data_IF_332158695414
#
_entry.id   IF_332158695414
#
_cell.length_a   1.000
_cell.length_b   1.000
_cell.length_c   1.000
_cell.angle_alpha   90.00
_cell.angle_beta   90.00
_cell.angle_gamma   90.00
#
_symmetry.space_group_name_H-M   'P 1'
#
loop_
_entity.id
_entity.type
_entity.pdbx_description
1 polymer ?
#
# COMPACT_ATOMS: atom_id res chain seq x y z
N UNK A 1 25.44 25.51 -4.68
CA UNK A 1 24.00 25.73 -4.24
C UNK A 1 23.04 26.74 -5.25
N UNK A 2 22.42 26.09 -6.11
CA UNK A 2 21.49 26.59 -6.63
C UNK A 2 20.24 26.92 -5.59
N UNK A 3 19.74 28.12 -5.51
CA UNK A 3 19.30 29.20 -5.09
C UNK A 3 17.95 28.43 -5.26
N UNK A 4 17.15 28.17 -4.72
CA UNK A 4 15.70 27.96 -5.36
C UNK A 4 14.99 29.29 -5.69
N UNK A 5 14.52 30.04 -6.97
CA UNK A 5 14.16 31.02 -6.81
C UNK A 5 12.89 30.97 -6.66
N UNK A 6 11.92 31.62 -5.47
CA UNK A 6 10.83 30.93 -5.26
C UNK A 6 10.10 31.73 -6.43
N UNK A 7 9.50 31.21 -7.25
CA UNK A 7 7.96 31.53 -8.10
C UNK A 7 7.06 32.22 -7.25
N UNK A 8 6.06 33.21 -7.85
CA UNK A 8 5.16 33.77 -7.39
C UNK A 8 3.97 32.94 -7.96
N UNK A 9 3.13 32.32 -6.88
CA UNK A 9 2.05 31.62 -6.91
C UNK A 9 1.02 32.54 -8.32
N UNK A 10 1.05 31.14 -9.37
CA UNK A 10 -0.13 31.67 -10.73
C UNK A 10 -1.45 31.97 -9.50
N UNK A 11 -2.63 32.75 -9.72
CA UNK A 11 -3.33 33.31 -9.44
C UNK A 11 -4.52 33.19 -10.58
N UNK A 12 -4.70 31.46 -10.12
CA UNK A 12 -6.04 30.98 -10.89
C UNK A 12 -6.91 31.73 -11.03
N UNK A 13 -7.64 32.38 -10.24
CA UNK A 13 -8.82 33.37 -9.81
C UNK A 13 -8.56 34.54 -11.08
N UNK A 14 -7.66 34.79 -11.43
CA UNK A 14 -6.73 36.03 -12.20
C UNK A 14 -7.01 35.64 -13.30
N UNK A 15 -7.00 34.34 -13.86
CA UNK A 15 -6.83 33.68 -15.26
C UNK A 15 -8.01 33.15 -15.35
N UNK A 16 -9.58 33.17 -14.73
CA UNK A 16 -10.57 32.68 -14.82
C UNK A 16 -10.35 31.03 -15.15
N UNK A 17 -9.61 30.57 -14.24
CA UNK A 17 -9.46 28.59 -14.89
C UNK A 17 -9.81 28.22 -12.97
N UNK A 18 -10.59 27.95 -12.99
CA UNK A 18 -11.15 26.82 -11.57
C UNK A 18 -9.62 26.69 -11.39
N UNK A 19 -9.26 26.30 -9.65
CA UNK A 19 -8.39 25.98 -9.32
C UNK A 19 -8.67 24.35 -9.37
N UNK A 20 -7.73 23.06 -9.83
CA UNK A 20 -7.73 21.77 -9.64
C UNK A 20 -7.80 21.21 -8.46
N UNK A 21 -8.61 19.79 -8.26
CA UNK A 21 -7.93 19.72 -7.59
C UNK A 21 -7.46 17.88 -7.70
N UNK A 22 -6.41 17.69 -7.28
CA UNK A 22 -5.83 16.37 -7.25
C UNK A 22 -5.81 15.66 -6.04
N UNK A 23 -6.70 14.30 -5.87
CA UNK A 23 -6.67 13.86 -4.51
C UNK A 23 -6.26 12.18 -4.79
N UNK A 24 -5.23 11.76 -3.98
CA UNK A 24 -4.59 10.78 -3.79
C UNK A 24 -5.30 9.56 -2.69
N UNK A 25 -5.99 8.88 -3.39
CA UNK A 25 -6.73 8.13 -2.22
C UNK A 25 -6.47 6.62 -1.84
N UNK A 26 -6.85 5.89 -1.04
CA UNK A 26 -7.04 4.54 -0.50
C UNK A 26 -8.25 3.52 -0.57
N UNK A 27 -8.56 3.21 -1.45
CA UNK A 27 -9.41 2.31 -1.93
C UNK A 27 -9.79 1.08 -0.95
N UNK A 28 -8.95 1.12 0.50
CA UNK A 28 -8.92 -0.19 1.11
C UNK A 28 -8.64 -1.51 0.35
N UNK A 29 -9.21 -2.32 1.18
CA UNK A 29 -8.13 -4.15 0.88
C UNK A 29 -9.42 -4.01 -0.17
N UNK A 30 -10.51 -3.83 -0.87
CA UNK A 30 -11.47 -4.39 -1.49
C UNK A 30 -12.78 -4.34 -1.08
N UNK A 31 -13.59 -4.61 0.38
CA UNK A 31 -14.40 -4.49 0.21
C UNK A 31 -14.65 -2.99 0.28
N UNK A 32 -16.16 -2.82 0.10
CA UNK A 32 -16.55 -1.28 0.36
C UNK A 32 -16.79 -0.70 1.24
N UNK A 33 -17.27 -1.84 2.27
CA UNK A 33 -17.12 -1.36 4.31
C UNK A 33 -16.21 -0.87 4.57
N UNK A 34 -14.81 -1.53 4.08
CA UNK A 34 -13.67 -1.04 4.59
C UNK A 34 -13.15 0.31 3.47
N UNK A 35 -13.73 0.69 2.83
CA UNK A 35 -13.17 2.03 1.87
C UNK A 35 -13.81 3.42 2.79
N UNK A 36 -13.16 4.30 3.11
CA UNK A 36 -13.60 5.47 4.17
C UNK A 36 -13.92 6.11 3.20
N UNK A 37 -15.49 6.71 4.47
CA UNK A 37 -16.22 7.87 3.85
C UNK A 37 -15.70 8.80 3.07
N UNK A 38 -14.63 9.34 3.43
CA UNK A 38 -13.36 10.53 3.03
C UNK A 38 -13.06 10.25 1.28
N UNK A 39 -12.67 8.59 1.40
CA UNK A 39 -11.86 8.47 -0.23
C UNK A 39 -13.97 7.93 -0.91
N UNK A 40 -14.76 7.59 -0.81
CA UNK A 40 -15.67 7.50 -1.48
C UNK A 40 -16.68 9.01 -2.01
N UNK A 41 -16.37 9.94 -0.75
CA UNK A 41 -16.28 11.26 -1.14
C UNK A 41 -15.91 11.95 -1.99
N UNK A 42 -14.12 11.74 -1.90
CA UNK A 42 -13.39 11.98 -2.98
C UNK A 42 -13.84 11.26 -4.49
N UNK A 43 -13.95 9.77 -4.40
CA UNK A 43 -14.57 9.34 -5.50
C UNK A 43 -15.62 10.17 -6.46
N UNK A 44 -16.68 10.73 -5.52
CA UNK A 44 -17.88 10.65 -5.63
C UNK A 44 -17.76 12.12 -6.34
N UNK A 45 -17.27 12.95 -6.25
CA UNK A 45 -16.68 14.59 -6.41
C UNK A 45 -15.72 14.43 -7.85
N UNK A 46 -14.83 13.40 -8.03
CA UNK A 46 -14.02 13.63 -9.16
C UNK A 46 -14.63 13.20 -10.07
N UNK A 47 -14.18 14.70 -11.48
CA UNK A 47 -14.53 14.25 -12.78
C UNK A 47 -14.21 13.18 -13.80
N UNK A 48 -12.01 13.24 -13.28
CA UNK A 48 -11.27 12.18 -13.59
C UNK A 48 -10.53 11.28 -13.04
N UNK A 49 -10.79 9.57 -12.94
CA UNK A 49 -10.36 8.64 -12.33
C UNK A 49 -9.53 7.88 -12.76
N UNK A 50 -7.77 8.38 -12.44
CA UNK A 50 -6.92 7.95 -13.01
C UNK A 50 -6.05 6.95 -12.04
N UNK A 51 -5.37 5.86 -12.75
CA UNK A 51 -5.22 4.68 -11.70
C UNK A 51 -4.31 3.55 -12.77
N UNK A 52 -3.89 1.98 -11.77
CA UNK A 52 -3.68 1.09 -12.70
C UNK A 52 -4.86 0.42 -12.67
N UNK A 53 -5.35 -0.09 -14.28
CA UNK A 53 -6.43 -0.74 -14.49
C UNK A 53 -7.26 -1.91 -13.30
N UNK A 54 -6.58 -2.59 -12.35
CA UNK A 54 -6.99 -3.30 -11.07
C UNK A 54 -7.79 -2.59 -10.17
N UNK A 55 -7.14 -1.33 -10.13
CA UNK A 55 -7.53 -0.34 -9.36
C UNK A 55 -8.90 0.58 -9.58
N UNK A 56 -8.60 0.86 -10.70
CA UNK A 56 -9.66 1.56 -11.15
C UNK A 56 -11.02 0.80 -11.50
N UNK A 57 -10.83 -0.46 -11.51
CA UNK A 57 -12.21 -1.33 -11.49
C UNK A 57 -12.25 -1.80 -10.28
N UNK A 58 -11.45 -1.44 -9.13
CA UNK A 58 -11.96 -1.56 -7.94
C UNK A 58 -12.70 -0.51 -7.26
N UNK A 59 -12.07 0.94 -7.79
CA UNK A 59 -13.43 1.86 -7.21
C UNK A 59 -14.64 2.24 -7.40
N UNK A 60 -15.02 1.69 -8.42
CA UNK A 60 -16.75 1.26 -9.16
C UNK A 60 -17.93 0.88 -7.71
N UNK A 61 -19.12 1.27 -8.01
CA UNK A 61 -19.41 1.71 -9.40
C UNK A 61 -19.10 3.13 -9.73
N UNK A 62 -18.73 3.41 -10.43
CA UNK A 62 -18.35 5.41 -11.22
C UNK A 62 -19.38 5.37 -11.85
N UNK A 63 -19.49 7.29 -11.99
CA UNK A 63 -20.50 7.90 -12.46
C UNK A 63 -20.08 7.60 -13.80
N UNK A 64 -21.27 7.61 -14.65
CA UNK A 64 -21.42 7.45 -16.42
C UNK A 64 -20.24 9.20 -17.42
N UNK A 65 -20.12 10.03 -16.41
CA UNK A 65 -19.77 11.25 -16.60
C UNK A 65 -18.28 11.27 -16.27
N UNK A 66 -17.91 9.97 -15.45
CA UNK A 66 -16.13 10.66 -15.27
C UNK A 66 -15.28 9.48 -16.18
N UNK A 67 -14.43 10.46 -16.47
CA UNK A 67 -13.34 9.81 -17.35
C UNK A 67 -12.37 8.85 -16.61
N UNK A 68 -12.13 8.13 -17.37
CA UNK A 68 -10.75 7.15 -16.49
C UNK A 68 -9.86 6.95 -17.33
N UNK A 69 -8.56 7.28 -16.82
CA UNK A 69 -7.54 7.62 -17.67
C UNK A 69 -6.82 6.26 -16.67
N UNK A 70 -6.85 4.69 -17.60
CA UNK A 70 -5.96 3.60 -16.72
C UNK A 70 -4.89 3.58 -17.44
N UNK A 71 -3.57 3.42 -17.16
CA UNK A 71 -2.03 2.65 -17.39
C UNK A 71 -1.64 1.53 -16.63
N UNK A 72 -0.45 1.36 -17.06
CA UNK A 72 0.20 0.11 -16.73
C UNK A 72 0.65 0.19 -15.14
N UNK A 73 0.96 -0.26 -14.77
CA UNK A 73 1.51 -0.73 -13.25
C UNK A 73 2.96 -0.12 -13.12
N UNK A 74 3.60 -0.35 -13.89
CA UNK A 74 5.29 0.07 -13.97
C UNK A 74 5.42 1.83 -14.30
N UNK A 75 4.23 2.50 -14.71
CA UNK A 75 3.94 3.70 -15.18
C UNK A 75 3.44 4.88 -13.80
N UNK A 76 4.09 4.60 -12.81
CA UNK A 76 3.46 5.57 -11.29
C UNK A 76 3.86 6.96 -11.21
N UNK A 77 5.11 7.36 -11.93
CA UNK A 77 5.34 8.70 -11.97
C UNK A 77 4.77 9.12 -13.19
N UNK A 78 4.71 8.44 -14.33
CA UNK A 78 4.26 9.00 -15.47
C UNK A 78 2.49 9.50 -14.97
N UNK A 79 1.86 8.63 -14.48
CA UNK A 79 0.58 8.38 -14.38
C UNK A 79 0.58 9.73 -13.42
N UNK A 80 1.05 10.19 -12.29
CA UNK A 80 1.41 11.09 -11.36
C UNK A 80 1.60 12.37 -12.08
N UNK A 81 2.08 12.57 -13.25
CA UNK A 81 2.00 13.73 -14.00
C UNK A 81 1.22 13.70 -14.85
N UNK A 82 0.85 13.06 -14.87
CA UNK A 82 -0.69 12.85 -15.96
C UNK A 82 -1.74 13.75 -15.10
N UNK A 83 -1.83 13.03 -13.71
CA UNK A 83 -2.67 13.67 -12.86
C UNK A 83 -2.83 14.97 -12.19
N UNK A 84 -1.73 15.69 -12.58
CA UNK A 84 -1.56 17.35 -12.39
C UNK A 84 -1.83 17.95 -13.38
N UNK A 85 -1.42 17.08 -15.01
CA UNK A 85 -2.03 18.07 -15.81
C UNK A 85 -3.06 18.35 -15.70
N UNK A 86 -4.18 17.27 -16.02
CA UNK A 86 -5.69 17.13 -15.54
C UNK A 86 -5.75 17.98 -14.72
N UNK A 87 -5.23 18.19 -13.66
CA UNK A 87 -5.52 19.33 -12.00
C UNK A 87 -5.56 20.32 -12.61
N UNK A 88 -4.19 20.56 -13.14
CA UNK A 88 -3.73 22.38 -13.39
C UNK A 88 -4.30 22.72 -14.85
N UNK A 89 -5.37 22.01 -15.21
CA UNK A 89 -6.53 22.63 -16.29
C UNK A 89 -7.75 22.97 -15.41
N UNK A 90 -7.64 22.82 -13.93
CA UNK A 90 -9.44 23.04 -13.39
C UNK A 90 -9.98 21.74 -13.09
N UNK A 91 -9.37 19.81 -13.63
CA UNK A 91 -9.98 19.06 -13.48
C UNK A 91 -10.49 18.46 -11.84
N UNK A 92 -10.85 18.05 -11.15
CA UNK A 92 -11.24 17.19 -9.85
C UNK A 92 -10.27 15.71 -10.34
N UNK A 93 -9.23 15.46 -10.03
CA UNK A 93 -8.85 14.37 -10.34
C UNK A 93 -8.39 13.40 -8.72
N UNK A 94 -9.30 12.20 -8.76
CA UNK A 94 -8.51 11.50 -8.33
C UNK A 94 -7.68 10.19 -8.90
N UNK A 95 -6.72 9.80 -8.03
CA UNK A 95 -5.78 9.20 -8.31
C UNK A 95 -6.14 7.99 -7.18
N UNK A 96 -6.32 6.75 -7.59
CA UNK A 96 -6.91 5.48 -7.17
C UNK A 96 -5.73 4.48 -6.34
N UNK A 97 -5.38 4.12 -5.58
CA UNK A 97 -4.55 2.87 -5.17
C UNK A 97 -5.40 2.15 -4.34
N UNK A 98 -5.08 0.63 -4.41
CA UNK A 98 -5.62 -0.20 -3.40
C UNK A 98 -4.79 -0.12 -2.10
N UNK A 99 -5.62 -0.61 -1.02
CA UNK A 99 -5.39 -0.53 0.48
C UNK A 99 -5.06 1.31 0.82
N UNK A 100 -3.61 1.66 1.17
CA UNK A 100 -3.57 2.89 1.95
C UNK A 100 -2.46 3.99 0.42
N UNK A 101 -2.82 5.00 0.12
CA UNK A 101 -1.67 5.25 -0.59
C UNK A 101 -0.59 5.98 -0.50
N UNK A 102 -0.35 5.99 0.62
CA UNK A 102 1.08 6.75 1.33
C UNK A 102 1.71 4.78 1.83
N UNK A 103 1.22 3.74 2.01
CA UNK A 103 1.97 2.47 1.98
C UNK A 103 2.06 2.11 0.71
N UNK A 104 3.28 1.73 0.00
CA UNK A 104 3.90 1.48 -1.21
C UNK A 104 2.84 1.47 -2.07
N UNK A 105 2.23 2.73 -2.78
CA UNK A 105 1.73 2.79 -3.58
C UNK A 105 1.64 5.08 -3.68
N UNK A 106 0.48 5.12 -4.67
CA UNK A 106 0.79 6.29 -5.55
C UNK A 106 1.36 7.73 -4.57
N UNK A 107 1.11 7.98 -3.22
CA UNK A 107 1.40 9.06 -2.73
C UNK A 107 2.66 9.80 -2.88
N UNK A 108 3.58 8.50 -2.60
CA UNK A 108 5.27 9.07 -2.61
C UNK A 108 5.42 9.32 -3.89
N UNK A 109 4.75 8.71 -5.25
CA UNK A 109 5.13 9.23 -7.01
C UNK A 109 4.54 10.36 -6.80
N UNK A 110 3.46 10.64 -6.61
CA UNK A 110 2.83 11.81 -6.45
C UNK A 110 3.65 13.17 -6.35
N UNK A 111 4.02 13.11 -5.15
CA UNK A 111 4.74 14.01 -4.35
C UNK A 111 6.25 13.66 -4.96
N UNK A 112 6.81 12.74 -5.39
CA UNK A 112 8.11 12.84 -6.46
C UNK A 112 7.82 13.75 -7.71
N UNK A 113 6.58 13.49 -8.42
CA UNK A 113 6.45 14.27 -9.37
C UNK A 113 6.06 15.56 -9.28
N UNK A 114 5.44 16.36 -8.21
CA UNK A 114 5.51 17.74 -7.69
C UNK A 114 6.89 18.36 -7.10
N UNK A 115 7.70 17.30 -6.77
CA UNK A 115 9.01 17.72 -6.29
C UNK A 115 9.54 18.12 -7.67
N UNK A 116 9.50 17.38 -8.23
CA UNK A 116 10.37 17.57 -9.44
C UNK A 116 9.84 18.28 -10.84
N UNK A 117 8.63 19.22 -10.63
CA UNK A 117 8.29 20.10 -11.59
C UNK A 117 8.56 20.95 -11.45
N UNK A 118 9.04 21.13 -12.91
CA UNK A 118 8.89 22.43 -13.74
C UNK A 118 7.68 23.06 -13.86
N UNK A 119 6.20 22.83 -14.08
CA UNK A 119 5.31 23.84 -14.04
C UNK A 119 4.88 24.43 -13.00
N UNK A 120 4.78 25.63 -12.78
CA UNK A 120 4.46 26.43 -11.87
C UNK A 120 2.99 26.03 -11.67
N UNK A 121 2.00 25.61 -12.59
CA UNK A 121 0.84 25.38 -12.42
C UNK A 121 0.46 24.27 -11.26
N UNK A 122 1.45 23.37 -11.31
CA UNK A 122 1.35 21.98 -10.27
C UNK A 122 0.97 22.60 -9.09
N UNK A 123 1.83 23.82 -8.63
CA UNK A 123 2.24 24.28 -7.32
C UNK A 123 0.86 24.96 -6.74
N UNK A 124 -0.15 25.25 -7.64
CA UNK A 124 -1.25 26.03 -7.46
C UNK A 124 -2.88 25.25 -7.66
N UNK A 125 -2.44 23.57 -7.86
CA UNK A 125 -2.93 22.41 -7.66
C UNK A 125 -3.52 21.83 -6.20
N UNK A 126 -4.54 22.33 -5.66
CA UNK A 126 -4.92 21.85 -4.14
C UNK A 126 -4.93 20.07 -3.96
N UNK A 127 -4.00 19.78 -3.44
CA UNK A 127 -3.76 17.87 -3.21
C UNK A 127 -4.10 17.85 -2.21
N UNK A 128 -4.29 17.01 -2.03
CA UNK A 128 -4.62 15.71 -0.60
C UNK A 128 -4.85 14.29 -0.60
N UNK A 129 -4.20 14.17 0.67
CA UNK A 129 -4.06 12.67 0.60
C UNK A 129 -5.17 11.98 1.09
N UNK A 130 -5.67 11.29 1.09
CA UNK A 130 -6.97 10.30 1.85
C UNK A 130 -6.78 9.02 2.10
N UNK A 131 -6.16 8.98 3.16
CA UNK A 131 -5.65 7.24 3.51
C UNK A 131 -7.01 6.01 3.45
N UNK A 132 -6.53 5.28 3.39
CA UNK A 132 -7.28 3.75 3.80
C UNK A 132 -6.96 2.75 4.21
N UNK A 133 -7.60 1.42 4.22
CA UNK A 133 -6.93 0.38 4.76
C UNK A 133 -5.98 -0.40 4.37
N UNK A 134 -4.76 -0.60 4.56
CA UNK A 134 -3.32 -1.09 3.86
C UNK A 134 -4.05 -2.91 4.08
N UNK A 135 -3.40 -3.56 3.07
CA UNK A 135 -3.43 -5.03 2.92
C UNK A 135 -2.95 -5.48 4.13
N UNK A 136 -2.12 -5.30 4.98
CA UNK A 136 -1.50 -5.48 6.45
C UNK A 136 -2.71 -5.42 7.68
N UNK A 137 -2.99 -4.38 7.40
CA UNK A 137 -4.02 -4.35 8.74
C UNK A 137 -5.18 -5.14 8.37
N UNK A 138 -5.34 -4.95 7.12
CA UNK A 138 -7.02 -5.94 7.18
C UNK A 138 -6.81 -6.86 7.31
N UNK A 139 -5.44 -7.65 7.05
CA UNK A 139 -4.97 -9.10 7.22
C UNK A 139 -4.80 -9.23 8.76
N UNK A 140 -4.10 -8.71 9.39
CA UNK A 140 -4.14 -8.64 10.69
C UNK A 140 -5.45 -8.64 11.39
N UNK A 141 -6.35 -7.66 11.58
CA UNK A 141 -7.82 -7.51 11.82
C UNK A 141 -8.69 -9.07 11.74
N UNK A 142 -8.30 -9.55 10.31
CA UNK A 142 -8.62 -10.95 10.01
C UNK A 142 -8.14 -12.19 10.96
N UNK A 143 -6.66 -12.07 11.49
CA UNK A 143 -6.21 -13.02 12.25
C UNK A 143 -6.96 -12.66 13.49
N UNK A 144 -6.67 -11.50 14.04
CA UNK A 144 -6.94 -11.17 15.66
C UNK A 144 -5.77 -9.81 15.89
N UNK A 145 -5.23 -9.92 16.29
CA UNK A 145 -4.08 -8.34 16.86
C UNK A 145 -2.63 -9.16 17.02
N UNK A 146 -2.05 -9.87 15.06
CA UNK A 146 -0.58 -10.08 14.92
C UNK A 146 0.13 -9.10 14.97
N UNK A 147 -0.18 -7.89 14.77
CA UNK A 147 0.68 -6.43 14.78
C UNK A 147 0.19 -6.00 16.22
N UNK A 148 0.21 -6.59 17.15
CA UNK A 148 -0.13 -5.84 18.34
C UNK A 148 0.67 -5.19 19.37
N UNK A 149 2.04 -5.76 18.80
CA UNK A 149 3.04 -4.44 19.73
C UNK A 149 3.74 -3.90 17.90
N UNK A 150 5.00 -3.66 18.60
CA UNK A 150 5.87 -2.99 17.11
C UNK A 150 5.93 -3.86 15.93
N UNK A 151 6.04 -3.39 14.93
CA UNK A 151 5.53 -3.98 13.94
C UNK A 151 6.91 -3.25 12.94
N UNK A 152 6.55 -3.96 11.55
CA UNK A 152 7.44 -3.34 10.45
C UNK A 152 7.12 -3.75 8.95
N UNK A 153 6.50 -2.88 8.35
CA UNK A 153 5.98 -2.78 6.94
C UNK A 153 7.58 -3.27 5.94
N UNK A 154 7.68 -4.32 4.76
CA UNK A 154 8.43 -4.43 4.03
C UNK A 154 8.29 -4.79 2.55
N UNK A 155 8.49 -4.05 2.12
CA UNK A 155 8.06 -4.40 0.39
C UNK A 155 9.55 -5.03 -0.05
N UNK A 156 9.41 -6.52 -0.45
CA UNK A 156 10.51 -7.14 -1.13
C UNK A 156 10.46 -6.83 -2.46
N UNK A 157 9.84 -6.09 -3.32
CA UNK A 157 9.95 -5.42 -4.43
C UNK A 157 11.33 -4.64 -4.64
N UNK A 158 11.99 -4.97 -5.34
CA UNK A 158 13.47 -4.41 -5.75
C UNK A 158 13.39 -4.00 -6.90
N UNK A 159 12.19 -3.52 -7.71
CA UNK A 159 11.98 -2.65 -8.62
C UNK A 159 12.84 -1.06 -8.55
N UNK A 160 12.58 -0.72 -7.31
CA UNK A 160 12.88 0.54 -6.89
C UNK A 160 13.73 0.99 -5.67
N UNK A 161 14.72 -0.10 -5.11
CA UNK A 161 15.83 -0.15 -4.57
C UNK A 161 16.82 -1.65 -4.21
N UNK A 162 18.18 -1.69 -4.31
CA UNK A 162 18.12 -2.51 -4.33
C UNK A 162 18.31 -3.97 -3.46
N UNK A 163 18.52 -5.04 -3.45
CA UNK A 163 18.03 -6.40 -2.65
C UNK A 163 18.70 -5.86 -1.47
N UNK A 164 19.97 -5.56 -1.80
CA UNK A 164 20.76 -5.45 -0.10
C UNK A 164 20.74 -4.67 0.33
N UNK A 165 19.85 -3.52 0.60
CA UNK A 165 18.58 -2.74 1.35
C UNK A 165 17.52 -3.42 2.16
N UNK A 166 16.99 -4.53 1.22
CA UNK A 166 15.73 -4.95 1.65
C UNK A 166 16.46 -6.03 2.20
N UNK A 167 17.38 -6.61 2.38
CA UNK A 167 17.95 -8.04 3.21
C UNK A 167 18.46 -7.44 4.60
N UNK A 168 19.16 -6.18 4.56
CA UNK A 168 19.62 -5.07 5.78
C UNK A 168 18.50 -4.93 6.47
N UNK A 169 17.09 -4.54 5.82
CA UNK A 169 16.26 -4.19 6.81
C UNK A 169 15.56 -4.82 7.32
N UNK A 170 15.32 -6.51 6.72
CA UNK A 170 14.82 -7.49 7.52
C UNK A 170 15.39 -7.91 7.95
N UNK A 171 17.14 -8.38 7.89
CA UNK A 171 17.97 -8.48 9.29
C UNK A 171 18.03 -7.72 10.37
N UNK A 172 17.94 -6.50 10.37
CA UNK A 172 17.94 -5.54 11.36
C UNK A 172 16.60 -5.99 12.09
N UNK A 173 15.53 -5.66 11.57
CA UNK A 173 14.27 -6.08 12.12
C UNK A 173 14.06 -6.84 12.71
N UNK A 174 14.44 -7.96 12.01
CA UNK A 174 14.15 -9.97 12.62
C UNK A 174 15.07 -9.56 13.88
N UNK A 175 16.05 -9.00 14.03
CA UNK A 175 16.91 -8.87 15.27
C UNK A 175 16.46 -8.35 16.67
N UNK A 176 15.70 -7.19 16.28
CA UNK A 176 14.84 -6.22 16.86
C UNK A 176 13.74 -6.86 17.48
N UNK A 177 13.19 -8.21 17.05
CA UNK A 177 12.14 -8.70 17.58
C UNK A 177 10.95 -7.77 16.97
N UNK A 178 10.63 -7.39 15.82
CA UNK A 178 9.78 -6.60 15.23
C UNK A 178 8.35 -7.95 14.69
N UNK A 179 7.35 -7.75 14.55
CA UNK A 179 6.56 -8.58 13.79
C UNK A 179 6.87 -7.95 12.69
N UNK A 180 6.95 -8.74 11.41
CA UNK A 180 7.35 -8.77 10.40
C UNK A 180 5.92 -8.51 9.38
N UNK A 181 5.40 -7.61 8.25
CA UNK A 181 4.43 -7.52 7.05
C UNK A 181 5.19 -7.84 6.19
N UNK A 182 4.97 -8.56 5.19
CA UNK A 182 5.89 -8.56 3.66
C UNK A 182 5.01 -8.39 2.84
N UNK A 183 5.07 -7.20 1.66
CA UNK A 183 4.42 -6.68 0.70
C UNK A 183 5.06 -7.29 -0.65
N UNK A 184 4.42 -7.85 -1.62
CA UNK A 184 4.93 -8.14 -2.93
C UNK A 184 5.74 -9.54 -2.61
N UNK A 185 5.51 -10.63 -1.73
CA UNK A 185 6.62 -11.51 -1.76
C UNK A 185 6.99 -12.50 -2.89
N UNK A 186 6.28 -13.02 -3.59
CA UNK A 186 6.94 -13.29 -4.55
C UNK A 186 6.38 -13.35 -6.59
N UNK A 187 6.95 -12.42 -7.22
CA UNK A 187 6.52 -12.46 -8.62
C UNK A 187 7.29 -13.35 -9.67
N UNK A 188 6.74 -13.36 -11.30
CA UNK A 188 7.07 -14.24 -11.97
C UNK A 188 9.04 -13.67 -11.93
N UNK A 189 9.13 -11.96 -12.03
CA UNK A 189 10.53 -11.75 -12.18
C UNK A 189 11.75 -11.76 -10.97
N UNK A 190 10.60 -11.94 -9.81
CA UNK A 190 11.46 -12.34 -8.34
C UNK A 190 10.94 -13.69 -7.82
N UNK A 191 11.44 -14.37 -8.41
CA UNK A 191 11.05 -15.90 -7.71
C UNK A 191 11.71 -16.57 -6.52
N UNK A 192 12.73 -16.26 -6.17
CA UNK A 192 13.95 -16.17 -5.39
C UNK A 192 13.73 -15.74 -4.00
N UNK A 193 12.88 -14.39 -4.18
CA UNK A 193 13.78 -13.07 -2.95
C UNK A 193 12.95 -14.25 -1.67
N UNK A 194 11.50 -13.91 -1.66
CA UNK A 194 11.22 -14.56 -1.13
C UNK A 194 11.72 -15.77 -0.13
N UNK A 195 12.52 -16.81 -0.24
CA UNK A 195 13.03 -17.74 -0.02
C UNK A 195 14.37 -16.71 0.75
N UNK A 196 14.91 -15.98 0.22
CA UNK A 196 16.15 -15.42 1.16
C UNK A 196 15.72 -14.85 1.78
N UNK A 197 14.50 -13.90 1.92
CA UNK A 197 14.01 -12.68 3.14
C UNK A 197 13.52 -14.02 4.49
N UNK A 198 13.13 -15.42 4.05
CA UNK A 198 12.88 -16.25 4.65
C UNK A 198 14.07 -17.00 5.64
N UNK A 199 15.20 -16.91 4.76
CA UNK A 199 16.33 -17.78 5.37
C UNK A 199 16.81 -16.67 6.52
N UNK A 200 16.82 -15.24 6.01
CA UNK A 200 17.16 -14.32 7.04
C UNK A 200 16.43 -14.14 8.05
N UNK A 201 15.16 -13.94 8.52
CA UNK A 201 14.31 -14.37 9.28
C UNK A 201 14.51 -15.60 9.99
N UNK A 202 14.92 -16.55 9.94
CA UNK A 202 14.92 -17.97 10.30
C UNK A 202 16.65 -18.39 11.10
N UNK A 203 17.49 -16.65 11.09
CA UNK A 203 18.54 -16.98 11.81
C UNK A 203 17.64 -15.94 13.23
N UNK A 204 16.49 -15.58 13.18
CA UNK A 204 16.31 -14.83 14.28
C UNK A 204 15.19 -15.15 15.14
N UNK A 205 14.40 -16.18 14.42
CA UNK A 205 13.42 -16.51 14.53
C UNK A 205 13.38 -18.22 15.20
N UNK A 206 12.55 -18.56 16.15
CA UNK A 206 12.48 -19.92 16.14
C UNK A 206 11.50 -20.78 14.96
N UNK A 207 11.67 -21.85 14.73
CA UNK A 207 10.92 -22.89 13.70
C UNK A 207 9.29 -22.44 13.87
N UNK A 208 9.13 -22.68 14.86
CA UNK A 208 7.86 -22.59 15.57
C UNK A 208 6.76 -20.95 15.55
N UNK A 209 7.83 -20.07 15.09
CA UNK A 209 7.07 -18.71 14.68
C UNK A 209 5.87 -18.74 14.09
N UNK A 210 4.69 -17.50 14.43
CA UNK A 210 3.34 -17.96 13.81
C UNK A 210 4.01 -17.04 12.72
N UNK A 211 2.92 -17.48 11.46
CA UNK A 211 2.88 -17.02 10.62
C UNK A 211 1.51 -17.10 10.05
N UNK A 212 1.08 -15.83 9.55
CA UNK A 212 -0.35 -15.22 8.83
C UNK A 212 0.07 -15.39 7.48
N UNK A 213 -1.23 -15.75 6.83
CA UNK A 213 -0.79 -15.61 4.99
C UNK A 213 -2.10 -15.31 4.98
N UNK A 214 -2.34 -14.12 4.36
CA UNK A 214 -3.56 -13.33 3.78
C UNK A 214 -3.80 -12.96 2.56
N UNK A 215 -4.38 -13.82 2.06
CA UNK A 215 -4.63 -13.83 0.06
C UNK A 215 -5.88 -13.26 -0.02
N UNK A 216 -5.74 -11.85 -0.99
CA UNK A 216 -6.56 -11.12 -1.74
C UNK A 216 -7.94 -11.22 -0.49
N UNK A 217 -6.88 -10.74 1.20
CA UNK A 217 -8.32 -10.08 1.95
C UNK A 217 -8.55 -8.74 1.15
N UNK A 218 -10.40 -8.59 1.87
CA UNK A 218 -11.31 -7.83 1.57
C UNK A 218 -11.83 -8.23 0.13
N UNK A 219 -11.47 -9.24 -0.95
CA UNK A 219 -11.94 -9.04 -2.17
C UNK A 219 -12.35 -10.70 -1.88
N UNK A 220 -13.51 -11.03 -3.45
CA UNK A 220 -13.65 -12.11 -3.38
C UNK A 220 -12.63 -13.77 -3.38
N UNK A 221 -13.57 -14.51 -2.61
CA UNK A 221 -11.98 -15.70 -2.92
C UNK A 221 -11.31 -15.30 -1.66
N UNK A 222 -11.08 -14.90 -0.70
CA UNK A 222 -10.36 -14.14 0.14
C UNK A 222 -9.70 -15.39 1.65
N UNK A 223 -8.70 -15.80 1.28
CA UNK A 223 -8.29 -16.70 2.24
C UNK A 223 -7.39 -16.35 3.38
N UNK A 224 -7.57 -16.94 4.49
CA UNK A 224 -6.49 -16.40 5.47
C UNK A 224 -6.11 -17.85 5.93
N UNK A 225 -4.53 -18.42 6.27
CA UNK A 225 -4.45 -19.42 6.99
C UNK A 225 -3.28 -19.16 7.89
N UNK A 226 -2.88 -19.59 8.99
CA UNK A 226 -2.11 -19.72 9.72
C UNK A 226 -0.96 -21.03 9.84
N UNK A 227 0.13 -20.37 10.00
CA UNK A 227 1.32 -21.97 9.89
C UNK A 227 2.61 -21.29 10.90
N UNK A 228 3.40 -22.05 10.14
CA UNK A 228 4.34 -21.90 11.19
C UNK A 228 5.85 -20.86 10.27
N UNK A 229 7.18 -20.96 10.48
CA UNK A 229 7.86 -20.40 10.20
C UNK A 229 8.65 -20.99 9.58
N UNK A 230 8.60 -22.76 10.25
CA UNK A 230 9.57 -23.65 9.85
C UNK A 230 8.60 -24.28 8.41
N UNK A 231 7.07 -24.08 8.41
CA UNK A 231 6.69 -24.83 7.67
C UNK A 231 6.05 -23.57 6.02
N UNK A 232 6.29 -22.71 6.26
CA UNK A 232 6.19 -21.45 5.51
C UNK A 232 7.22 -21.76 3.70
N UNK A 233 6.55 -21.67 3.12
CA UNK A 233 7.79 -21.46 1.73
C UNK A 233 6.71 -20.94 0.43
N UNK A 234 7.57 -20.67 -0.67
CA UNK A 234 7.37 -19.46 -1.35
C UNK A 234 6.20 -20.35 -2.62
N UNK A 235 5.97 -21.93 -1.86
CA UNK A 235 5.01 -22.30 -2.87
C UNK A 235 3.60 -21.78 -2.30
N UNK A 236 3.28 -21.44 -0.96
CA UNK A 236 2.26 -21.03 -0.38
C UNK A 236 1.18 -19.49 -0.32
N UNK A 237 2.35 -18.86 -1.58
CA UNK A 237 2.45 -17.35 -1.14
C UNK A 237 2.77 -16.83 -3.54
N UNK A 238 1.61 -15.94 -3.47
CA UNK A 238 1.61 -15.56 -4.68
C UNK A 238 1.52 -13.56 -4.14
N UNK A 239 1.84 -12.60 -5.71
CA UNK A 239 1.95 -11.18 -5.44
C UNK A 239 0.21 -10.69 -4.77
N UNK A 240 -0.41 -11.67 -4.46
CA UNK A 240 -1.74 -11.33 -3.93
C UNK A 240 -1.76 -11.76 -2.82
N UNK A 241 -0.79 -12.37 -1.87
CA UNK A 241 -0.53 -12.70 -0.53
C UNK A 241 0.10 -11.48 0.67
N UNK A 242 -0.59 -11.27 1.49
CA UNK A 242 0.23 -10.60 2.53
C UNK A 242 0.44 -11.65 3.70
N UNK A 243 1.90 -11.67 4.32
CA UNK A 243 2.54 -12.44 5.01
C UNK A 243 3.08 -12.02 6.26
N UNK A 244 1.98 -12.41 7.07
CA UNK A 244 3.06 -11.56 8.79
C UNK A 244 3.75 -12.31 9.11
N UNK A 245 4.69 -12.72 9.64
CA UNK A 245 5.92 -13.43 10.75
C UNK A 245 5.53 -12.66 11.61
N UNK A 246 5.40 -13.67 12.59
CA UNK A 246 5.31 -12.79 14.33
C UNK A 246 6.14 -12.46 14.86
N UNK A 247 6.61 -11.86 16.16
CA UNK A 247 7.65 -11.84 17.23
C UNK A 247 7.77 -12.88 17.84
N UNK A 248 9.02 -13.34 18.85
CA UNK A 248 8.84 -14.07 19.71
C UNK A 248 8.07 -14.46 20.42
N UNK A 249 6.84 -13.45 21.04
CA UNK A 249 6.11 -13.49 21.56
C UNK A 249 4.61 -13.77 21.03
N UNK A 250 4.63 -13.61 19.73
CA UNK A 250 3.17 -13.66 18.71
C UNK A 250 2.70 -14.97 18.86
N UNK A 251 1.73 -15.53 19.32
CA UNK A 251 0.97 -17.07 20.18
C UNK A 251 -0.48 -17.11 18.83
N UNK A 252 -1.14 -18.15 19.12
CA UNK A 252 -2.34 -18.52 18.53
C UNK A 252 -2.87 -19.01 19.56
N UNK A 253 -4.12 -18.70 19.44
CA UNK A 253 -5.70 -18.79 20.50
C UNK A 253 -6.40 -19.85 19.94
N UNK A 254 -6.55 -21.46 20.09
CA UNK A 254 -7.24 -21.94 20.06
C UNK A 254 -8.64 -21.65 20.38
N UNK A 255 -9.57 -22.02 18.86
CA UNK A 255 -10.96 -21.73 19.10
C UNK A 255 -11.87 -23.22 18.64
N UNK A 256 -12.41 -23.85 19.82
CA UNK A 256 -13.38 -24.83 19.55
C UNK A 256 -14.43 -24.43 17.91
N UNK A 257 -14.18 -25.46 17.10
CA UNK A 257 -15.38 -25.11 16.32
C UNK A 257 -15.16 -24.10 15.47
N UNK A 258 -13.74 -23.15 15.44
CA UNK A 258 -13.58 -22.05 14.43
C UNK A 258 -12.33 -21.79 14.11
N UNK A 259 -12.25 -20.61 13.59
CA UNK A 259 -10.62 -20.53 13.38
C UNK A 259 -9.66 -19.71 14.43
N UNK A 260 -8.92 -20.33 14.74
CA UNK A 260 -7.84 -19.12 15.63
C UNK A 260 -7.63 -17.93 15.49
N UNK A 261 -7.28 -17.72 16.51
CA UNK A 261 -7.03 -16.18 16.73
C UNK A 261 -5.67 -16.07 16.94
N UNK A 262 -4.67 -15.04 16.43
CA UNK A 262 -3.11 -14.61 16.40
C UNK A 262 -3.31 -13.45 17.17
N UNK A 263 -2.12 -13.66 18.04
CA UNK A 263 -1.89 -12.08 18.57
C UNK A 263 -0.19 -11.58 18.80
N UNK A 264 0.05 -10.51 18.90
CA UNK A 264 1.01 -10.32 19.49
C UNK A 264 0.82 -9.75 20.79
N UNK A 265 1.43 -10.47 22.12
CA UNK A 265 1.13 -9.68 23.61
C UNK A 265 1.71 -7.99 23.41
N UNK A 266 1.08 -7.10 24.51
CA UNK A 266 1.58 -5.97 24.91
C UNK A 266 3.08 -5.62 25.77
N UNK A 267 3.04 -7.39 26.19
CA UNK A 267 4.08 -7.32 27.42
C UNK A 267 5.16 -7.86 26.99
N UNK A 268 6.41 -7.97 26.97
CA UNK A 268 7.62 -9.06 27.20
C UNK A 268 7.43 -9.07 28.47
N UNK A 269 7.67 -10.33 28.89
CA UNK A 269 7.41 -11.37 30.17
C UNK A 269 8.21 -12.71 30.29
#
# INVERSE_FOLDING_TARGET
KRQAVARAPVDADALGIARGRLTVLGLGPGRADLMTPAARAALADATDIVGYATYVNMAGPLRADQQLHVSDNREELQRARHAFELAARGRRVAVVSSGDPGVFAMAAAVLEALDGADDARWAAVELDVVPGVSAALATAAEAGAPLGHDFCLISLSDNLKPWAIIEKRIDHAAAADFALAFYNPVSRARPVQFDRALDIVRRHRAPETVVVLGRDIGRPGATLATTTLAALSAQQVDMRTMVIVGSSTTRRVARDGARDWVYTPRWYR
#
